data_IF_170631703437
#
_entry.id   IF_170631703437
#
_cell.length_a   1.000
_cell.length_b   1.000
_cell.length_c   1.000
_cell.angle_alpha   90.00
_cell.angle_beta   90.00
_cell.angle_gamma   90.00
#
_symmetry.space_group_name_H-M   'P 1'
#
loop_
_entity.id
_entity.type
_entity.pdbx_description
1 polymer ?
#
# COMPACT_ATOMS: atom_id res chain seq x y z
N UNK A 1 -24.18 17.78 5.19
CA UNK A 1 -23.06 17.58 4.09
C UNK A 1 -21.68 18.52 4.16
N UNK A 2 -20.93 18.26 3.95
CA UNK A 2 -19.76 18.91 3.96
C UNK A 2 -19.82 19.00 2.42
N UNK A 3 -18.95 20.16 1.95
CA UNK A 3 -18.37 20.62 0.69
C UNK A 3 -17.61 19.23 0.29
N UNK A 4 -18.06 18.44 -1.16
CA UNK A 4 -17.32 17.15 -1.38
C UNK A 4 -16.38 17.67 -2.54
N UNK A 5 -15.91 19.04 -3.22
CA UNK A 5 -15.10 19.11 -3.93
C UNK A 5 -13.38 19.62 -2.25
N UNK A 6 -14.53 19.82 -1.42
CA UNK A 6 -13.13 20.08 -0.67
C UNK A 6 -12.77 19.11 0.66
N UNK A 7 -13.83 17.67 0.42
CA UNK A 7 -13.71 16.49 0.88
C UNK A 7 -12.70 15.89 -0.34
N UNK A 8 -12.56 15.61 -1.32
CA UNK A 8 -12.09 15.50 -1.78
C UNK A 8 -10.24 15.64 -2.05
N UNK A 9 -10.00 17.08 -1.88
CA UNK A 9 -8.97 17.49 -1.86
C UNK A 9 -7.87 17.13 -0.17
N UNK A 10 -8.98 16.98 0.76
CA UNK A 10 -8.38 16.57 2.36
C UNK A 10 -8.39 14.70 2.17
N UNK A 11 -8.78 14.29 1.20
CA UNK A 11 -8.70 12.88 0.79
C UNK A 11 -7.50 12.43 0.09
N UNK A 12 -7.54 13.15 -1.24
CA UNK A 12 -6.23 12.52 -2.08
C UNK A 12 -5.55 14.44 -2.21
N UNK A 13 -4.66 14.46 -1.62
CA UNK A 13 -4.05 15.54 -1.73
C UNK A 13 -2.60 15.80 -2.94
N UNK A 14 -2.44 17.00 -2.75
CA UNK A 14 -1.34 17.08 -4.19
C UNK A 14 -0.96 16.38 -4.55
N UNK A 15 0.29 15.50 -5.86
CA UNK A 15 0.49 14.31 -5.95
C UNK A 15 2.35 15.26 -5.63
N UNK A 16 2.50 15.85 -4.83
CA UNK A 16 4.09 15.95 -4.22
C UNK A 16 4.24 15.14 -3.07
N UNK A 17 5.70 15.02 -3.01
CA UNK A 17 6.36 14.15 -1.72
C UNK A 17 5.88 14.64 -0.45
N UNK A 18 6.02 16.39 -0.25
CA UNK A 18 5.92 17.16 0.91
C UNK A 18 4.11 16.58 1.30
N UNK A 19 3.55 16.59 0.66
CA UNK A 19 1.98 16.27 0.64
C UNK A 19 1.69 15.01 1.20
N UNK A 20 2.20 13.85 0.13
CA UNK A 20 1.81 12.33 0.48
C UNK A 20 2.73 11.72 1.53
N UNK A 21 4.05 11.98 1.57
CA UNK A 21 4.93 11.44 2.64
C UNK A 21 4.17 11.32 3.86
N UNK A 22 4.09 10.12 4.16
CA UNK A 22 3.77 9.39 5.75
C UNK A 22 1.72 10.10 5.91
N UNK A 23 1.13 10.03 4.67
CA UNK A 23 -0.14 10.70 4.32
C UNK A 23 -1.41 9.78 4.54
N UNK A 24 -2.25 9.49 5.35
CA UNK A 24 -3.51 8.59 5.11
C UNK A 24 -4.59 9.05 5.84
N UNK A 25 -5.63 8.96 4.41
CA UNK A 25 -7.05 9.14 4.71
C UNK A 25 -7.63 8.15 5.80
N UNK A 26 -7.47 7.32 6.68
CA UNK A 26 -8.68 6.61 6.96
C UNK A 26 -9.47 7.21 7.73
N UNK A 27 -8.96 7.95 8.53
CA UNK A 27 -10.33 8.80 9.45
C UNK A 27 -10.77 9.77 8.98
N UNK A 28 -10.76 10.36 7.60
CA UNK A 28 -11.59 11.05 6.53
C UNK A 28 -12.46 10.62 5.93
N UNK A 29 -11.89 9.19 5.20
CA UNK A 29 -13.26 7.66 5.16
C UNK A 29 -14.04 7.41 6.17
N UNK A 30 -13.64 6.76 7.03
CA UNK A 30 -14.04 6.59 7.91
C UNK A 30 -15.35 7.21 8.56
N UNK A 31 -15.12 8.48 8.33
CA UNK A 31 -16.09 9.78 9.27
C UNK A 31 -16.90 10.13 8.01
N UNK A 32 -17.23 9.68 6.82
CA UNK A 32 -18.00 9.84 5.73
C UNK A 32 -19.42 9.16 6.13
N UNK A 33 -20.70 9.90 5.50
CA UNK A 33 -21.77 9.43 5.86
C UNK A 33 -22.34 8.73 4.54
N UNK A 34 -23.05 8.27 4.52
CA UNK A 34 -23.57 7.13 3.42
C UNK A 34 -23.60 8.05 2.30
N UNK A 35 -24.40 9.38 1.87
CA UNK A 35 -24.16 10.08 0.64
C UNK A 35 -22.89 11.09 0.29
N UNK A 36 -21.84 11.12 1.25
CA UNK A 36 -20.83 12.06 1.28
C UNK A 36 -19.65 10.90 0.46
N UNK A 37 -20.18 9.02 1.28
CA UNK A 37 -19.38 7.88 0.75
C UNK A 37 -19.25 7.88 -1.11
N UNK A 38 -20.78 7.68 -1.22
CA UNK A 38 -21.52 7.53 -2.41
C UNK A 38 -20.76 8.30 -3.67
N UNK A 39 -21.02 9.70 -3.00
CA UNK A 39 -20.13 10.98 -4.26
C UNK A 39 -19.01 10.99 -4.44
N UNK A 40 -18.38 10.65 -3.08
CA UNK A 40 -16.52 10.71 -3.07
C UNK A 40 -16.26 9.79 -3.99
N UNK A 41 -16.99 8.47 -3.87
CA UNK A 41 -16.25 6.78 -4.47
C UNK A 41 -16.62 7.30 -6.27
N UNK A 42 -18.04 7.92 -6.64
CA UNK A 42 -18.01 8.17 -7.86
C UNK A 42 -17.13 9.26 -8.12
N UNK A 43 -16.71 10.32 -7.77
CA UNK A 43 -15.90 11.32 -7.88
C UNK A 43 -14.36 10.92 -8.40
N UNK A 44 -13.84 9.94 -7.07
CA UNK A 44 -12.22 8.95 -7.12
C UNK A 44 -12.61 8.22 -8.58
N UNK A 45 -13.65 7.47 -8.93
CA UNK A 45 -13.48 6.56 -10.20
C UNK A 45 -13.63 7.68 -11.85
N UNK A 46 -14.60 8.71 -11.26
CA UNK A 46 -13.66 9.98 -12.60
C UNK A 46 -12.24 10.20 -12.31
N UNK A 47 -12.07 10.61 -11.50
CA UNK A 47 -10.75 11.19 -11.51
C UNK A 47 -9.24 10.27 -11.95
N UNK A 48 -9.44 8.94 -11.25
CA UNK A 48 -8.77 7.65 -11.51
C UNK A 48 -9.00 7.42 -13.19
N UNK A 49 -10.22 7.57 -14.11
CA UNK A 49 -10.51 7.25 -15.16
C UNK A 49 -9.48 8.19 -15.98
N UNK A 50 -9.21 9.70 -15.46
CA UNK A 50 -8.47 10.46 -16.43
C UNK A 50 -6.90 10.89 -15.87
N UNK A 51 -6.43 10.44 -14.81
CA UNK A 51 -5.30 10.35 -14.02
C UNK A 51 -4.88 9.35 -13.56
N UNK A 52 -3.61 8.60 -13.53
CA UNK A 52 -2.99 7.96 -13.26
C UNK A 52 -2.57 7.85 -12.07
N UNK A 53 -3.21 7.58 -10.68
CA UNK A 53 -3.20 7.94 -9.23
C UNK A 53 -3.07 6.76 -8.27
N UNK A 54 -2.01 6.47 -7.79
CA UNK A 54 -2.06 4.98 -6.76
C UNK A 54 -2.85 5.35 -5.66
N UNK A 55 -2.63 6.53 -5.30
CA UNK A 55 -3.17 6.95 -3.90
C UNK A 55 -4.83 6.80 -4.12
N UNK A 56 -5.24 7.56 -5.73
CA UNK A 56 -6.52 7.13 -5.93
C UNK A 56 -6.90 5.72 -6.07
N UNK A 57 -6.18 4.70 -6.70
CA UNK A 57 -6.50 3.51 -6.42
C UNK A 57 -6.49 2.97 -5.36
N UNK A 58 -5.95 2.97 -3.92
CA UNK A 58 -5.60 2.43 -2.69
C UNK A 58 -6.93 3.04 -1.81
N UNK A 59 -7.17 4.20 -2.04
CA UNK A 59 -8.66 4.71 -1.13
C UNK A 59 -9.87 4.28 -1.85
N UNK A 60 -9.51 3.37 -3.29
CA UNK A 60 -10.85 3.33 -3.64
C UNK A 60 -11.16 1.90 -3.27
N UNK A 61 -9.36 0.97 -2.71
CA UNK A 61 -9.56 -0.11 -2.37
C UNK A 61 -10.21 -0.01 -0.80
N UNK A 62 -9.85 0.87 0.19
CA UNK A 62 -10.08 1.10 2.04
C UNK A 62 -11.43 1.37 1.84
N UNK A 63 -11.72 2.26 0.83
CA UNK A 63 -13.33 2.54 0.84
C UNK A 63 -14.24 1.00 0.53
N UNK A 64 -13.39 0.09 0.08
CA UNK A 64 -14.57 -1.06 -0.59
C UNK A 64 -14.92 -1.09 -1.38
N UNK A 65 -15.17 0.09 -2.44
CA UNK A 65 -15.48 0.07 -3.68
C UNK A 65 -15.70 -0.65 -4.81
N UNK A 66 -16.42 -1.46 -4.36
CA UNK A 66 -16.35 -3.02 -5.92
C UNK A 66 -16.98 -2.02 -7.50
N UNK A 67 -17.41 -0.86 -7.28
CA UNK A 67 -17.98 0.04 -8.46
C UNK A 67 -16.48 0.26 -8.96
N UNK A 68 -15.12 0.69 -8.48
CA UNK A 68 -13.82 0.67 -8.85
C UNK A 68 -13.54 -0.33 -9.98
N UNK A 69 -13.78 -1.38 -9.83
CA UNK A 69 -13.17 -2.85 -10.86
C UNK A 69 -12.60 -2.43 -11.58
N UNK A 70 -13.27 -1.92 -12.78
CA UNK A 70 -13.32 -1.94 -14.06
C UNK A 70 -12.63 -0.74 -14.14
N UNK A 71 -12.50 0.43 -13.38
CA UNK A 71 -11.42 1.11 -13.97
C UNK A 71 -10.10 1.11 -13.12
N UNK A 72 -9.75 -0.25 -12.02
CA UNK A 72 -8.56 -0.18 -11.42
C UNK A 72 -7.88 -1.40 -12.67
N UNK A 73 -9.08 -2.39 -13.48
CA UNK A 73 -8.38 -3.11 -14.24
C UNK A 73 -7.91 -2.54 -15.36
N UNK A 74 -8.97 -1.26 -16.04
CA UNK A 74 -8.48 -0.18 -16.92
C UNK A 74 -6.61 0.18 -16.60
N UNK A 75 -6.30 0.23 -15.53
CA UNK A 75 -5.21 1.11 -15.23
C UNK A 75 -4.42 -0.43 -15.16
N UNK A 76 -4.31 -1.43 -14.50
CA UNK A 76 -3.36 -2.53 -14.31
C UNK A 76 -3.35 -2.71 -16.16
N UNK A 77 -3.89 -2.95 -16.83
CA UNK A 77 -4.41 -3.17 -18.74
C UNK A 77 -2.87 -2.36 -19.14
N UNK A 78 -2.56 -0.87 -18.90
CA UNK A 78 -2.11 0.02 -19.00
C UNK A 78 -0.64 0.44 -18.54
N UNK A 79 -0.08 -0.36 -17.80
CA UNK A 79 1.09 -0.74 -17.14
C UNK A 79 2.12 -1.27 -18.04
N UNK A 80 3.18 -0.74 -18.11
CA UNK A 80 4.43 -1.33 -18.66
C UNK A 80 5.47 -2.03 -17.84
N UNK A 81 5.34 -1.38 -16.57
CA UNK A 81 6.42 -1.95 -15.51
C UNK A 81 5.51 -3.10 -15.23
N UNK A 82 6.70 -4.08 -14.53
CA UNK A 82 6.44 -4.94 -13.73
C UNK A 82 6.00 -5.15 -12.54
N UNK A 83 6.72 -4.05 -11.93
CA UNK A 83 5.80 -3.44 -10.13
C UNK A 83 5.00 -2.94 -10.14
N UNK A 84 4.08 -1.95 -11.29
CA UNK A 84 3.22 -1.51 -11.18
C UNK A 84 2.07 -2.20 -11.54
N UNK A 85 2.50 -3.18 -12.36
CA UNK A 85 1.30 -4.18 -12.79
C UNK A 85 0.63 -5.63 -11.68
N UNK A 86 2.39 -5.76 -11.04
CA UNK A 86 2.07 -6.38 -9.53
C UNK A 86 1.08 -5.68 -8.36
N UNK A 87 1.15 -4.24 -8.33
CA UNK A 87 0.57 -3.24 -7.19
C UNK A 87 -1.01 -2.93 -7.72
N UNK A 88 -0.75 -2.80 -8.87
CA UNK A 88 -2.48 -2.95 -9.43
C UNK A 88 -3.30 -3.99 -9.72
N UNK A 89 -2.96 -5.42 -9.61
CA UNK A 89 -3.34 -6.09 -9.44
C UNK A 89 -3.72 -7.27 -7.91
N UNK A 90 -2.90 -6.42 -6.80
CA UNK A 90 -3.15 -6.52 -5.62
C UNK A 90 -3.87 -5.62 -5.42
N UNK A 91 -4.37 -4.75 -5.63
CA UNK A 91 -5.28 -3.87 -5.48
C UNK A 91 -6.81 -4.39 -5.74
N UNK A 92 -6.63 -4.96 -6.74
CA UNK A 92 -7.97 -5.32 -7.68
C UNK A 92 -8.52 -6.61 -6.39
N UNK A 93 -7.16 -7.40 -6.55
CA UNK A 93 -7.38 -8.81 -5.79
C UNK A 93 -8.18 -8.36 -4.46
N UNK A 94 -7.32 -7.66 -3.39
CA UNK A 94 -7.90 -6.60 -2.13
C UNK A 94 -9.29 -6.78 -2.16
N UNK A 95 -9.98 -6.21 -3.75
CA UNK A 95 -11.60 -5.82 -3.40
C UNK A 95 -12.09 -6.92 -3.85
N UNK A 96 -11.86 -8.24 -4.51
CA UNK A 96 -12.58 -9.83 -4.90
C UNK A 96 -12.16 -10.34 -3.96
N UNK A 97 -11.57 -10.24 -2.63
CA UNK A 97 -10.78 -10.91 -1.67
C UNK A 97 -10.52 -12.69 -2.36
N UNK A 98 -9.62 -12.45 -3.06
CA UNK A 98 -8.87 -13.09 -4.23
C UNK A 98 -9.17 -13.92 -5.27
N UNK A 99 -8.97 -13.35 -6.34
CA UNK A 99 -8.69 -13.57 -8.14
C UNK A 99 -7.50 -14.31 -8.70
N UNK A 100 -7.64 -15.32 -8.88
CA UNK A 100 -6.67 -16.29 -9.09
C UNK A 100 -6.16 -16.10 -10.74
N UNK A 101 -6.74 -14.50 -11.91
CA UNK A 101 -6.42 -13.95 -12.51
C UNK A 101 -5.32 -13.08 -11.90
N UNK A 102 -6.01 -12.18 -10.88
CA UNK A 102 -4.68 -11.10 -10.62
C UNK A 102 -3.41 -12.25 -9.82
N UNK A 103 -3.14 -12.56 -9.30
CA UNK A 103 -2.99 -13.89 -8.61
C UNK A 103 -1.45 -14.50 -9.71
N UNK A 104 -2.56 -14.72 -11.11
CA UNK A 104 -0.99 -15.34 -12.15
C UNK A 104 -0.69 -13.99 -12.73
N UNK A 105 -1.10 -12.83 -13.07
CA UNK A 105 -0.78 -11.92 -13.21
C UNK A 105 0.66 -11.22 -12.62
N UNK A 106 0.58 -11.16 -11.06
CA UNK A 106 1.36 -10.84 -10.26
C UNK A 106 2.28 -11.68 -9.99
N UNK A 107 2.29 -13.11 -10.00
CA UNK A 107 3.39 -13.87 -10.44
C UNK A 107 4.24 -13.74 -11.75
N UNK A 108 3.65 -14.36 -12.78
CA UNK A 108 4.11 -13.83 -13.63
C UNK A 108 4.95 -12.79 -14.10
N UNK A 109 4.77 -11.42 -13.69
CA UNK A 109 5.12 -9.73 -13.64
C UNK A 109 6.27 -10.63 -12.49
N UNK A 110 5.87 -11.19 -11.46
CA UNK A 110 7.25 -11.54 -10.20
C UNK A 110 8.68 -12.15 -11.45
N UNK A 111 8.11 -12.92 -11.58
CA UNK A 111 9.62 -13.48 -12.08
C UNK A 111 9.95 -13.34 -13.13
N UNK A 112 9.47 -11.78 -13.48
CA UNK A 112 10.36 -11.03 -14.56
C UNK A 112 10.78 -9.37 -13.89
N UNK A 113 10.47 -9.84 -12.60
CA UNK A 113 11.15 -8.77 -11.90
C UNK A 113 13.18 -8.37 -11.41
N UNK A 114 13.31 -7.73 -11.53
CA UNK A 114 15.00 -7.41 -11.18
C UNK A 114 14.98 -6.80 -10.02
N UNK A 115 15.35 -6.55 -9.17
CA UNK A 115 15.89 -6.43 -7.84
C UNK A 115 17.20 -5.27 -8.41
N UNK A 116 17.57 -4.21 -8.84
CA UNK A 116 18.28 -2.74 -9.23
C UNK A 116 18.22 -2.17 -7.67
N UNK A 117 17.53 -1.80 -7.28
CA UNK A 117 17.69 -0.60 -5.84
C UNK A 117 17.03 -1.68 -4.55
N UNK A 118 17.30 -1.41 -3.67
CA UNK A 118 17.24 -1.99 -1.63
C UNK A 118 16.10 -1.51 -1.93
N UNK A 119 15.45 -0.41 -2.06
CA UNK A 119 13.62 0.33 -2.00
C UNK A 119 12.74 -0.91 -2.64
N UNK A 120 12.97 -1.56 -4.02
CA UNK A 120 12.23 -2.31 -4.15
C UNK A 120 11.47 -3.57 -3.62
N UNK A 121 12.51 -3.70 -2.49
CA UNK A 121 11.76 -5.38 -1.78
C UNK A 121 10.15 -4.60 -1.07
N UNK A 122 10.05 -3.59 -1.56
CA UNK A 122 8.27 -3.45 -0.87
C UNK A 122 7.41 -4.03 -1.58
N UNK A 123 7.63 -4.40 -2.64
CA UNK A 123 6.84 -4.73 -3.55
C UNK A 123 6.29 -6.43 -2.65
N UNK A 124 6.75 -6.66 -2.24
CA UNK A 124 6.90 -8.55 -1.65
C UNK A 124 5.34 -8.27 -0.37
N UNK A 125 4.84 -6.83 0.19
CA UNK A 125 3.87 -6.20 0.35
C UNK A 125 2.57 -6.57 -0.33
N UNK A 126 3.17 -6.54 -1.31
CA UNK A 126 1.67 -6.30 -2.88
C UNK A 126 1.52 -7.86 -2.86
N UNK A 127 2.44 -8.41 -2.96
CA UNK A 127 2.58 -10.01 -3.36
C UNK A 127 2.06 -11.34 -2.10
N UNK A 128 2.91 -10.71 -1.30
CA UNK A 128 1.70 -11.72 -0.02
C UNK A 128 0.34 -11.92 0.18
N UNK A 129 -0.31 -10.58 -0.11
CA UNK A 129 -1.80 -10.83 -0.45
C UNK A 129 -2.51 -11.44 -0.75
N UNK A 130 -2.24 -12.34 -2.14
CA UNK A 130 -2.59 -13.05 -2.79
C UNK A 130 -2.68 -14.25 -2.02
N UNK A 131 -2.11 -14.70 -1.04
CA UNK A 131 -1.61 -15.93 -0.08
C UNK A 131 -1.25 -17.01 -1.25
N UNK A 132 0.02 -17.19 -2.22
CA UNK A 132 0.27 -17.88 -2.91
C UNK A 132 1.52 -18.49 -2.53
N UNK A 133 1.34 -19.67 -2.45
CA UNK A 133 2.13 -20.76 -2.02
C UNK A 133 3.75 -20.71 -2.98
N UNK A 134 3.24 -20.29 -4.67
CA UNK A 134 4.50 -20.37 -5.38
C UNK A 134 5.02 -18.89 -5.25
N UNK A 135 4.48 -18.02 -4.92
CA UNK A 135 4.90 -16.44 -4.71
C UNK A 135 5.50 -16.73 -3.21
N UNK A 136 5.21 -17.34 -2.53
CA UNK A 136 5.71 -17.31 -0.86
C UNK A 136 7.54 -17.78 -1.21
N UNK A 137 7.42 -19.15 -2.29
CA UNK A 137 8.65 -19.93 -2.51
C UNK A 137 9.57 -18.84 -3.42
N UNK A 138 8.83 -18.30 -4.55
CA UNK A 138 9.83 -17.16 -4.65
C UNK A 138 10.39 -16.14 -3.92
N UNK A 139 9.36 -15.63 -3.26
CA UNK A 139 9.75 -14.57 -2.20
C UNK A 139 11.44 -15.26 -1.25
N UNK A 140 11.17 -16.29 -0.82
CA UNK A 140 11.89 -17.13 0.06
C UNK A 140 13.29 -16.91 -0.66
N UNK A 141 13.77 -17.36 -2.03
CA UNK A 141 14.66 -16.81 -2.40
C UNK A 141 15.97 -15.34 -2.41
N UNK A 142 14.56 -14.64 -1.94
CA UNK A 142 15.31 -13.55 -1.55
C UNK A 142 15.80 -12.83 0.01
N UNK A 143 15.34 -14.30 0.77
CA UNK A 143 15.42 -13.91 2.41
C UNK A 143 16.98 -13.68 2.82
N UNK A 144 17.93 -13.75 1.20
CA UNK A 144 19.70 -13.42 1.70
C UNK A 144 19.99 -12.82 0.99
N UNK A 145 19.36 -11.86 0.30
CA UNK A 145 19.69 -10.92 -1.10
C UNK A 145 20.85 -10.00 -0.10
N UNK A 146 21.62 -9.79 -1.34
CA UNK A 146 22.80 -8.84 -1.58
C UNK A 146 22.27 -7.62 -0.79
N UNK A 147 20.77 -6.97 -1.05
CA UNK A 147 20.57 -6.11 -0.70
C UNK A 147 19.62 -6.00 0.43
N UNK A 148 20.33 -5.54 1.69
CA UNK A 148 19.70 -5.60 3.20
C UNK A 148 17.82 -5.01 2.91
N UNK A 149 17.59 -3.97 2.32
CA UNK A 149 15.99 -3.93 2.70
C UNK A 149 15.44 -5.18 1.86
N UNK A 150 16.23 -5.43 0.64
CA UNK A 150 15.15 -6.66 -0.03
C UNK A 150 15.10 -7.76 1.06
N UNK A 151 16.30 -7.87 1.80
CA UNK A 151 16.06 -9.07 2.38
C UNK A 151 15.39 -9.12 3.63
N UNK A 152 15.43 -7.80 4.51
CA UNK A 152 14.68 -7.35 5.50
C UNK A 152 13.39 -8.00 4.94
N UNK A 153 12.61 -7.18 3.89
CA UNK A 153 10.67 -7.41 3.46
C UNK A 153 10.58 -8.74 2.90
N UNK A 154 11.64 -9.27 2.38
CA UNK A 154 11.10 -10.90 2.24
C UNK A 154 11.49 -11.63 3.73
N UNK A 155 12.29 -11.44 4.52
CA UNK A 155 11.97 -11.95 6.16
C UNK A 155 10.51 -12.02 6.65
N UNK A 156 10.35 -9.88 6.84
CA UNK A 156 9.16 -9.61 7.57
C UNK A 156 7.66 -9.89 6.94
N UNK A 157 7.63 -10.22 5.34
CA UNK A 157 6.32 -11.00 4.82
C UNK A 157 6.18 -12.02 4.72
N UNK A 158 7.38 -13.25 5.29
CA UNK A 158 7.38 -14.44 5.42
C UNK A 158 7.56 -15.14 6.76
N UNK A 159 7.73 -13.83 7.77
CA UNK A 159 7.75 -14.14 9.28
C UNK A 159 8.89 -15.12 9.00
N UNK A 160 9.91 -14.74 8.48
CA UNK A 160 10.99 -16.64 8.33
C UNK A 160 11.77 -16.25 9.88
N UNK A 161 11.50 -17.49 10.54
CA UNK A 161 11.91 -17.88 11.37
C UNK A 161 11.95 -17.06 12.65
N UNK A 162 10.54 -16.32 12.45
CA UNK A 162 10.30 -15.61 13.74
C UNK A 162 10.13 -14.01 13.78
N UNK A 163 11.03 -13.68 12.56
CA UNK A 163 11.34 -12.43 12.35
C UNK A 163 10.54 -11.32 12.46
N UNK A 164 9.33 -11.41 11.87
CA UNK A 164 8.62 -10.68 11.88
C UNK A 164 7.95 -10.16 13.55
N UNK A 165 7.89 -11.32 14.61
CA UNK A 165 7.61 -11.77 15.70
C UNK A 165 8.77 -10.83 16.26
N UNK A 166 10.11 -11.08 16.30
CA UNK A 166 10.94 -10.31 17.02
C UNK A 166 11.00 -8.95 16.96
N UNK A 167 10.31 -8.07 15.39
CA UNK A 167 10.51 -6.88 14.66
C UNK A 167 9.23 -6.27 16.12
N UNK A 168 7.68 -7.13 16.46
CA UNK A 168 6.55 -6.84 17.27
C UNK A 168 7.03 -6.51 18.52
N UNK A 169 8.18 -6.47 18.63
CA UNK A 169 8.29 -5.95 20.48
C UNK A 169 9.31 -5.14 20.64
N UNK A 170 8.93 -4.11 20.16
CA UNK A 170 8.54 -2.31 21.43
C UNK A 170 7.77 -2.12 20.48
N UNK A 171 7.15 -0.96 21.23
CA UNK A 171 5.94 0.02 20.74
C UNK A 171 7.24 1.06 20.17
N UNK A 172 6.61 1.43 18.83
CA UNK A 172 7.81 1.98 18.00
C UNK A 172 7.87 3.87 18.53
N UNK A 173 8.56 3.78 20.06
CA UNK A 173 9.06 5.25 20.35
C UNK A 173 9.26 6.00 19.03
N UNK A 174 8.28 6.78 18.41
CA UNK A 174 8.21 7.66 17.20
C UNK A 174 9.61 8.31 17.54
N UNK A 175 10.15 8.75 16.48
CA UNK A 175 11.51 9.28 16.32
C UNK A 175 12.03 10.40 16.30
N UNK A 176 10.60 11.64 16.79
CA UNK A 176 10.68 12.47 17.63
C UNK A 176 10.84 12.60 18.51
N UNK A 177 10.69 11.88 19.69
CA UNK A 177 10.60 11.88 20.98
C UNK A 177 12.29 11.55 21.69
N UNK A 178 13.08 11.97 20.93
CA UNK A 178 14.53 11.98 21.53
C UNK A 178 14.47 13.80 21.87
N UNK A 179 13.84 14.82 21.99
CA UNK A 179 13.88 16.21 22.15
C UNK A 179 13.30 16.63 23.76
N UNK A 180 12.12 15.55 23.99
CA UNK A 180 12.44 16.09 25.44
C UNK A 180 12.65 15.26 27.01
N UNK A 181 14.45 15.86 27.16
CA UNK A 181 14.14 15.49 28.64
C UNK A 181 14.21 16.74 29.15
N UNK A 182 13.26 16.90 29.84
CA UNK A 182 12.93 17.90 30.87
C UNK A 182 14.19 17.32 32.45
N UNK A 183 14.85 18.69 31.97
CA UNK A 183 15.60 18.09 33.36
C UNK A 183 15.28 18.35 34.78
N UNK A 184 14.66 17.76 35.26
CA UNK A 184 13.85 17.61 36.63
C UNK A 184 14.98 18.15 37.56
N UNK A 185 14.91 19.52 37.65
CA UNK A 185 15.83 20.11 39.29
C UNK A 185 15.03 19.48 40.49
N UNK A 186 16.26 18.32 41.18
CA UNK A 186 16.04 17.70 42.28
C UNK A 186 16.15 19.45 43.49
N UNK A 187 14.78 19.35 44.02
CA UNK A 187 15.24 20.39 45.55
C UNK A 187 15.57 19.36 46.42
N UNK A 188 16.35 19.50 46.93
CA UNK A 188 16.99 19.71 48.57
C UNK A 188 16.40 20.92 49.31
#
# INVERSE_FOLDING_TARGET
MRDIEKLIKEIIPPPTREEREGFTNDKIIAGLNKEEFLEVEKRLIEELNEKDDLLIGQTLVDMKSENALPVLAKRLEQKDSHFEKITWAALINDLKKGDSEMEKIAFEQFEKLEFIYAVQGWIFMDLIKFNSPRISERIEKYVNHKYDLVAHHAKMVLNYNGYADSYNYVEPKKWWNFGNKKTNQNNV
#
